data_IF_520553183873
#
_entry.id   IF_520553183873
#
_cell.length_a   1.000
_cell.length_b   1.000
_cell.length_c   1.000
_cell.angle_alpha   90.00
_cell.angle_beta   90.00
_cell.angle_gamma   90.00
#
_symmetry.space_group_name_H-M   'P 1'
#
loop_
_entity.id
_entity.type
_entity.pdbx_description
1 polymer ?
#
# COMPACT_ATOMS: atom_id res chain seq x y z
N UNK A 1 -1.90 3.85 15.07
CA UNK A 1 -1.90 2.26 14.96
C UNK A 1 -0.45 1.37 15.23
N UNK A 2 -0.82 0.58 16.03
CA UNK A 2 0.77 -0.78 16.87
C UNK A 2 1.26 -0.92 15.07
N UNK A 3 2.24 -0.98 14.43
CA UNK A 3 3.04 -1.68 13.29
C UNK A 3 3.68 -2.90 13.97
N UNK A 4 2.94 -3.92 13.32
CA UNK A 4 3.22 -5.22 13.86
C UNK A 4 4.60 -5.70 13.41
N UNK A 5 4.82 -4.75 12.79
CA UNK A 5 6.39 -5.06 11.72
C UNK A 5 7.35 -3.60 11.19
N UNK A 6 7.54 -3.13 12.10
CA UNK A 6 8.52 -1.54 11.43
C UNK A 6 9.77 -1.97 11.01
N UNK A 7 9.98 -3.08 10.83
CA UNK A 7 11.50 -3.11 9.75
C UNK A 7 10.90 -3.90 8.66
N UNK A 8 9.56 -3.96 8.25
CA UNK A 8 9.43 -4.58 6.68
C UNK A 8 9.48 -6.28 6.76
N UNK A 9 9.72 -6.41 7.69
CA UNK A 9 10.15 -8.37 7.64
C UNK A 9 9.18 -9.22 7.72
N UNK A 10 8.68 -10.64 8.33
CA UNK A 10 7.67 -10.93 8.54
C UNK A 10 6.77 -10.73 9.50
N UNK A 11 5.66 -10.77 9.99
CA UNK A 11 4.92 -10.41 11.08
C UNK A 11 5.36 -11.74 12.07
N UNK A 12 5.52 -11.85 13.13
CA UNK A 12 5.94 -12.82 14.01
C UNK A 12 4.68 -13.88 14.13
N UNK A 13 4.86 -15.04 14.16
CA UNK A 13 4.22 -15.75 14.41
C UNK A 13 2.98 -15.71 15.33
N UNK A 14 3.43 -15.29 17.07
CA UNK A 14 2.83 -14.93 18.17
C UNK A 14 2.09 -13.73 17.98
N UNK A 15 2.50 -12.74 16.96
CA UNK A 15 1.98 -11.50 16.66
C UNK A 15 0.60 -11.69 15.47
N UNK A 16 0.36 -12.63 14.82
CA UNK A 16 -0.43 -13.02 14.01
C UNK A 16 -2.19 -12.54 14.48
N UNK A 17 -2.32 -13.27 15.76
CA UNK A 17 -3.44 -12.50 16.31
C UNK A 17 -3.69 -11.55 16.76
N UNK A 18 -2.91 -10.67 16.76
CA UNK A 18 -3.06 -9.38 17.21
C UNK A 18 -2.72 -8.68 15.81
N UNK A 19 -3.49 -8.89 14.46
CA UNK A 19 -3.68 -8.31 13.66
C UNK A 19 -5.21 -7.54 13.67
N UNK A 20 -5.71 -6.17 13.30
CA UNK A 20 -7.30 -5.45 13.84
C UNK A 20 -7.26 -4.57 12.37
N UNK A 21 -6.24 -4.42 11.83
CA UNK A 21 -6.70 -4.16 10.48
C UNK A 21 -5.18 -4.10 9.12
N UNK A 22 -5.64 -4.28 8.35
CA UNK A 22 -4.93 -3.85 7.32
C UNK A 22 -5.21 -2.57 6.33
N UNK A 23 -4.36 -1.81 5.88
CA UNK A 23 -3.91 -1.19 4.60
C UNK A 23 -3.38 -1.25 3.77
N UNK A 24 -4.40 -1.17 2.61
CA UNK A 24 -4.34 -1.32 1.21
C UNK A 24 -3.82 -0.36 0.48
N UNK A 25 -2.97 -0.37 -0.21
CA UNK A 25 -2.69 0.68 -1.25
C UNK A 25 -2.63 0.18 -2.53
N UNK A 26 -2.93 0.88 -3.42
CA UNK A 26 -2.86 0.53 -4.66
C UNK A 26 -2.51 1.81 -5.80
N UNK A 27 -1.44 1.52 -6.55
CA UNK A 27 -1.61 2.77 -7.59
C UNK A 27 -2.05 1.82 -9.03
N UNK A 28 -2.70 2.75 -9.97
CA UNK A 28 -3.94 2.59 -10.99
C UNK A 28 -3.26 3.06 -11.80
N UNK A 29 -2.93 2.75 -13.54
CA UNK A 29 -2.35 3.36 -14.43
C UNK A 29 -3.68 3.71 -15.49
N UNK A 30 -3.37 5.03 -15.82
CA UNK A 30 -4.59 5.05 -17.61
C UNK A 30 -3.89 3.96 -18.70
N UNK A 31 -5.50 3.56 -19.10
CA UNK A 31 -5.26 2.64 -20.26
C UNK A 31 -4.40 3.61 -21.15
N UNK A 32 -4.73 4.77 -21.56
CA UNK A 32 -4.23 6.02 -22.61
C UNK A 32 -3.10 6.45 -21.89
N UNK A 33 -2.00 6.44 -22.91
CA UNK A 33 -1.10 7.64 -22.45
C UNK A 33 -1.32 8.92 -22.81
N UNK A 34 -1.10 10.02 -21.89
CA UNK A 34 -1.18 11.29 -22.04
C UNK A 34 -0.13 12.27 -23.36
N UNK A 35 -0.46 12.93 -23.85
CA UNK A 35 0.93 13.67 -24.56
C UNK A 35 1.25 14.84 -24.01
N UNK A 36 2.20 14.82 -24.12
CA UNK A 36 3.10 16.25 -23.39
C UNK A 36 3.05 16.12 -22.00
N UNK A 37 2.69 14.70 -21.30
CA UNK A 37 2.57 14.62 -19.78
C UNK A 37 4.36 13.38 -19.70
N UNK A 38 4.58 13.76 -18.59
CA UNK A 38 5.77 12.46 -18.46
C UNK A 38 5.39 12.72 -15.97
N UNK A 39 4.86 11.04 -16.26
CA UNK A 39 4.77 10.50 -15.00
C UNK A 39 6.77 10.52 -13.93
N UNK A 40 6.76 11.26 -13.43
CA UNK A 40 8.17 11.23 -12.46
C UNK A 40 8.03 11.24 -11.12
N UNK A 41 6.59 10.81 -10.65
CA UNK A 41 6.16 10.81 -9.43
C UNK A 41 6.74 9.38 -8.42
N UNK A 42 6.93 9.21 -7.62
CA UNK A 42 7.23 8.27 -6.57
C UNK A 42 5.91 8.15 -5.51
N UNK A 43 5.09 6.84 -5.89
CA UNK A 43 4.21 6.42 -4.98
C UNK A 43 4.30 5.76 -3.79
N UNK A 44 4.15 6.10 -2.93
CA UNK A 44 4.28 5.66 -1.83
C UNK A 44 3.24 5.42 -0.88
N UNK A 45 2.81 4.38 0.01
CA UNK A 45 1.64 4.37 0.71
C UNK A 45 2.11 5.28 2.28
N UNK A 46 0.96 5.02 2.70
CA UNK A 46 0.41 5.56 4.15
C UNK A 46 2.21 5.84 5.20
N UNK A 47 2.70 4.66 4.69
CA UNK A 47 4.03 4.45 5.76
C UNK A 47 5.40 5.08 4.97
N UNK A 48 5.07 5.97 3.97
CA UNK A 48 6.32 6.34 3.28
C UNK A 48 6.79 5.09 2.34
N UNK A 49 6.44 4.08 2.52
CA UNK A 49 7.09 3.17 1.82
C UNK A 49 7.10 2.91 0.12
N UNK A 50 8.00 3.29 -0.86
CA UNK A 50 7.98 3.38 -1.89
C UNK A 50 6.97 2.01 -2.53
N UNK A 51 6.00 2.28 -3.33
CA UNK A 51 5.80 0.82 -4.01
C UNK A 51 5.46 1.35 -5.68
N UNK A 52 6.16 2.03 -6.12
CA UNK A 52 6.44 2.09 -7.49
C UNK A 52 7.13 3.53 -7.23
N UNK A 53 8.73 3.76 -7.84
CA UNK A 53 9.39 4.24 -8.52
C UNK A 53 8.80 5.19 -9.18
N UNK A 54 9.05 6.77 -9.93
CA UNK A 54 8.91 7.46 -10.76
C UNK A 54 9.26 6.07 -12.11
N UNK A 55 7.98 6.47 -12.70
CA UNK A 55 7.90 5.59 -14.47
C UNK A 55 8.77 6.27 -15.18
N UNK A 56 8.39 7.49 -15.50
CA UNK A 56 9.39 7.95 -16.40
C UNK A 56 8.83 7.73 -17.69
N UNK A 57 7.34 7.42 -17.60
CA UNK A 57 6.57 7.20 -18.44
C UNK A 57 5.04 8.18 -18.73
N UNK A 58 4.48 8.19 -19.96
CA UNK A 58 3.10 8.85 -20.47
C UNK A 58 1.85 8.99 -20.13
N UNK A 59 2.15 8.23 -18.80
CA UNK A 59 0.56 7.32 -18.48
C UNK A 59 0.27 7.97 -16.99
N UNK A 60 -0.81 8.54 -16.57
CA UNK A 60 -1.45 8.71 -15.33
C UNK A 60 -1.84 7.68 -14.29
N UNK A 61 -1.25 8.13 -13.26
CA UNK A 61 -1.70 6.92 -12.38
C UNK A 61 -2.65 7.94 -11.48
N UNK A 62 -3.44 7.29 -10.13
CA UNK A 62 -4.48 7.34 -9.35
C UNK A 62 -3.99 6.09 -8.27
N UNK A 63 -3.84 6.82 -7.16
CA UNK A 63 -3.51 6.54 -6.03
C UNK A 63 -4.53 6.09 -5.09
N UNK A 64 -4.92 4.81 -4.81
CA UNK A 64 -5.95 4.64 -3.58
C UNK A 64 -5.08 4.34 -2.33
N UNK A 65 -5.99 4.79 -1.54
CA UNK A 65 -5.51 3.80 0.14
C UNK A 65 -6.81 3.60 1.09
N UNK A 66 -6.87 2.37 1.63
CA UNK A 66 -8.17 2.18 2.35
C UNK A 66 -7.50 0.82 3.53
N UNK A 67 -8.39 1.05 4.23
CA UNK A 67 -8.22 0.75 5.81
C UNK A 67 -9.36 -0.18 6.36
N UNK A 68 -8.64 -1.39 5.64
CA UNK A 68 -9.81 -2.82 6.15
C UNK A 68 -9.57 -3.19 7.44
N UNK A 69 -10.80 -3.14 8.27
CA UNK A 69 -10.45 -3.94 9.83
C UNK A 69 -11.13 -5.03 9.91
N UNK A 70 -10.10 -6.30 10.00
CA UNK A 70 -10.09 -7.49 10.46
C UNK A 70 -10.79 -7.89 11.44
N UNK A 71 -12.03 -7.78 11.40
CA UNK A 71 -13.00 -8.03 13.09
C UNK A 71 -12.72 -9.60 13.33
N UNK A 72 -13.05 -10.33 12.54
CA UNK A 72 -13.30 -12.11 12.69
C UNK A 72 -11.45 -12.32 12.64
N UNK A 73 -10.60 -11.91 12.83
CA UNK A 73 -8.95 -12.46 12.93
C UNK A 73 -8.69 -12.14 14.24
N UNK A 74 -9.47 -11.89 15.60
CA UNK A 74 -9.83 -11.66 16.79
C UNK A 74 -10.40 -12.77 17.33
N UNK A 75 -11.17 -13.68 16.83
CA UNK A 75 -12.57 -14.13 17.38
C UNK A 75 -12.53 -15.66 17.49
N UNK A 76 -11.04 -16.34 16.89
CA UNK A 76 -10.59 -17.61 16.98
C UNK A 76 -9.38 -17.94 17.58
N UNK A 77 -8.54 -17.38 18.80
CA UNK A 77 -7.83 -17.91 19.33
C UNK A 77 -8.31 -18.43 20.93
#
# INVERSE_FOLDING_TARGET
PNVLNPNRTNVPGASIGNIRAVQITIVARSDQPIRGYTDTNNYQNQQGVTILAAPNDSFRRSIMTTTVKCRNLGLGS
#
